data_IF_161139316380
#
_entry.id   IF_161139316380
#
_cell.length_a   1.000
_cell.length_b   1.000
_cell.length_c   1.000
_cell.angle_alpha   90.00
_cell.angle_beta   90.00
_cell.angle_gamma   90.00
#
_symmetry.space_group_name_H-M   'P 1'
#
loop_
_entity.id
_entity.type
_entity.pdbx_description
1 polymer ?
#
# COMPACT_ATOMS: atom_id res chain seq x y z
N UNK A 1 -15.22 37.49 -0.75
CA UNK A 1 -14.03 36.42 -1.62
C UNK A 1 -14.19 34.91 -0.41
N UNK A 2 -15.01 33.85 -1.08
CA UNK A 2 -15.07 32.67 -0.71
C UNK A 2 -13.85 31.45 -0.96
N UNK A 3 -13.50 30.99 -0.76
CA UNK A 3 -12.88 29.22 -0.51
C UNK A 3 -12.94 28.79 -2.12
N UNK A 4 -12.24 28.44 -2.22
CA UNK A 4 -12.39 27.28 -3.90
C UNK A 4 -13.07 26.20 -3.68
N UNK A 5 -14.65 25.56 -4.05
CA UNK A 5 -15.25 24.72 -4.21
C UNK A 5 -14.51 23.56 -4.53
N UNK A 6 -13.86 21.88 -3.32
CA UNK A 6 -13.66 21.24 -4.52
C UNK A 6 -14.42 20.86 -5.04
N UNK A 7 -13.95 19.88 -6.20
CA UNK A 7 -14.99 18.90 -6.59
C UNK A 7 -15.31 17.92 -6.21
N UNK A 8 -16.91 17.41 -5.76
CA UNK A 8 -17.33 16.76 -5.38
C UNK A 8 -17.53 15.72 -6.86
N UNK A 9 -16.79 14.77 -7.15
CA UNK A 9 -17.03 13.82 -7.74
C UNK A 9 -16.59 12.69 -7.26
N UNK A 10 -18.25 12.29 -7.11
CA UNK A 10 -18.35 11.06 -6.78
C UNK A 10 -18.42 10.52 -7.85
N UNK A 11 -16.87 9.66 -7.99
CA UNK A 11 -16.71 8.70 -9.06
C UNK A 11 -17.73 7.29 -8.99
N UNK A 12 -18.27 6.81 -10.18
CA UNK A 12 -19.13 5.62 -10.41
C UNK A 12 -17.82 5.27 -10.64
N UNK A 13 -17.62 3.85 -9.86
CA UNK A 13 -16.94 3.09 -9.93
C UNK A 13 -17.09 2.04 -11.43
N UNK A 14 -16.36 1.87 -12.26
CA UNK A 14 -16.29 1.22 -13.31
C UNK A 14 -16.73 0.35 -13.71
N UNK A 15 -17.91 0.18 -14.07
CA UNK A 15 -18.66 -1.55 -14.86
C UNK A 15 -18.33 -1.77 -15.82
N UNK A 16 -17.31 -2.83 -15.05
CA UNK A 16 -16.66 -4.00 -16.17
C UNK A 16 -17.84 -4.88 -16.34
N UNK A 17 -17.99 -6.17 -16.83
CA UNK A 17 -18.98 -6.75 -17.59
C UNK A 17 -18.44 -8.13 -17.03
N UNK A 18 -17.64 -8.05 -16.45
CA UNK A 18 -17.18 -9.46 -16.08
C UNK A 18 -16.59 -9.54 -14.40
N UNK A 19 -17.05 -9.88 -13.97
CA UNK A 19 -17.00 -10.05 -12.14
C UNK A 19 -18.25 -10.14 -11.22
N UNK A 20 -19.29 -11.49 -11.69
CA UNK A 20 -19.81 -11.96 -10.03
C UNK A 20 -19.25 -12.02 -9.44
N UNK A 21 -19.47 -10.97 -8.46
CA UNK A 21 -18.53 -11.33 -7.46
C UNK A 21 -19.40 -12.61 -6.89
N UNK A 22 -17.96 -13.38 -6.72
CA UNK A 22 -18.01 -15.00 -6.06
C UNK A 22 -19.01 -14.53 -4.94
N UNK A 23 -20.08 -15.05 -4.30
CA UNK A 23 -20.58 -15.20 -3.23
C UNK A 23 -20.26 -16.12 -2.52
N UNK A 24 -18.72 -15.90 -1.67
CA UNK A 24 -17.68 -16.85 -1.10
C UNK A 24 -18.72 -17.69 -0.43
N UNK A 25 -19.10 -18.50 -0.32
CA UNK A 25 -20.35 -19.12 0.90
C UNK A 25 -19.65 -19.32 1.91
N UNK A 26 -20.12 -19.15 3.04
CA UNK A 26 -19.44 -19.66 4.39
C UNK A 26 -19.50 -18.86 5.52
N UNK A 27 -19.49 -19.43 6.80
CA UNK A 27 -19.09 -19.33 8.09
C UNK A 27 -17.87 -18.73 8.12
N UNK A 28 -17.09 -17.70 7.37
CA UNK A 28 -15.52 -17.38 7.57
C UNK A 28 -15.45 -16.42 7.94
N UNK A 29 -14.56 -16.41 8.89
CA UNK A 29 -13.76 -14.93 9.41
C UNK A 29 -12.98 -14.71 8.05
N UNK A 30 -12.35 -13.56 7.45
CA UNK A 30 -11.44 -12.83 6.63
C UNK A 30 -11.04 -11.35 7.76
N UNK A 31 -9.09 -11.91 6.74
CA UNK A 31 -8.43 -11.11 7.46
C UNK A 31 -7.96 -10.43 6.53
N UNK A 32 -7.96 -9.20 6.40
CA UNK A 32 -6.90 -8.80 5.18
C UNK A 32 -5.50 -8.00 5.94
N UNK A 33 -4.38 -8.59 5.32
CA UNK A 33 -3.56 -7.86 5.17
C UNK A 33 -3.23 -7.05 4.39
N UNK A 34 -2.91 -5.36 5.39
CA UNK A 34 -2.98 -4.34 4.41
C UNK A 34 -2.09 -3.72 4.39
N UNK A 35 -1.31 -2.78 3.73
CA UNK A 35 0.39 -1.99 3.66
C UNK A 35 -0.04 -0.78 2.82
N UNK A 36 1.16 0.07 3.38
CA UNK A 36 1.61 1.51 2.31
C UNK A 36 0.50 2.58 2.70
N UNK A 37 0.62 3.60 2.02
CA UNK A 37 0.04 4.55 1.79
C UNK A 37 -1.47 4.62 1.50
N UNK A 38 -1.88 3.25 0.79
CA UNK A 38 -3.76 2.94 0.29
C UNK A 38 -4.07 2.83 1.87
N UNK A 39 -3.62 2.77 2.61
CA UNK A 39 -4.49 2.17 3.84
C UNK A 39 -5.91 2.85 4.38
N UNK A 40 -5.74 4.20 3.54
CA UNK A 40 -7.02 4.88 4.19
C UNK A 40 -8.16 4.54 3.53
N UNK A 41 -7.91 4.66 2.20
CA UNK A 41 -9.09 3.67 0.93
C UNK A 41 -9.55 2.54 1.10
N UNK A 42 -8.36 1.37 1.43
CA UNK A 42 -8.42 -0.02 1.95
C UNK A 42 -9.02 0.43 3.02
N UNK A 43 -9.44 0.88 4.08
CA UNK A 43 -10.03 1.12 4.99
C UNK A 43 -11.75 1.08 5.01
N UNK A 44 -11.90 2.25 4.27
CA UNK A 44 -13.29 2.84 3.83
C UNK A 44 -13.81 1.94 3.10
N UNK A 45 -12.69 0.77 2.11
CA UNK A 45 -13.41 -0.22 1.00
C UNK A 45 -13.78 -1.36 2.22
N UNK A 46 -13.03 -1.87 3.28
CA UNK A 46 -13.53 -2.78 3.95
C UNK A 46 -14.71 -2.77 5.14
N UNK A 47 -14.76 -1.31 5.48
CA UNK A 47 -15.52 -1.17 6.13
C UNK A 47 -16.83 -0.98 5.33
N UNK A 48 -17.04 -0.57 4.44
CA UNK A 48 -18.10 -0.53 3.42
C UNK A 48 -18.92 -2.10 3.12
N UNK A 49 -17.31 -2.67 2.69
CA UNK A 49 -17.92 -4.51 2.60
C UNK A 49 -18.12 -5.21 3.93
N UNK A 50 -17.26 -5.04 4.84
CA UNK A 50 -18.37 -5.15 6.62
C UNK A 50 -19.67 -4.62 6.30
N UNK A 51 -20.20 -3.69 6.29
CA UNK A 51 -21.60 -2.94 6.23
C UNK A 51 -22.38 -3.73 5.77
N UNK A 52 -22.12 -4.27 4.12
CA UNK A 52 -22.86 -4.74 3.50
C UNK A 52 -23.17 -5.70 3.73
N UNK A 53 -21.82 -6.73 4.10
CA UNK A 53 -21.94 -8.55 4.88
C UNK A 53 -22.40 -8.22 5.64
N UNK A 54 -22.67 -6.88 6.48
CA UNK A 54 -23.57 -7.79 7.90
C UNK A 54 -22.45 -7.85 8.77
N UNK A 55 -21.40 -7.62 8.97
CA UNK A 55 -19.97 -7.82 9.60
C UNK A 55 -20.02 -6.72 10.53
N UNK A 56 -18.87 -7.15 11.52
CA UNK A 56 -18.34 -6.47 12.23
C UNK A 56 -16.80 -6.28 11.49
N UNK A 57 -16.16 -4.92 11.85
CA UNK A 57 -14.75 -4.91 11.49
C UNK A 57 -13.74 -4.47 12.68
N UNK A 58 -12.52 -5.24 13.02
CA UNK A 58 -11.96 -5.20 13.68
C UNK A 58 -10.12 -4.73 13.19
N UNK A 59 -9.47 -4.00 14.18
CA UNK A 59 -8.15 -2.83 13.70
C UNK A 59 -7.12 -3.85 14.29
N UNK A 60 -6.35 -4.38 13.80
CA UNK A 60 -5.23 -5.60 14.21
C UNK A 60 -3.68 -4.75 13.72
N UNK A 61 -3.13 -4.45 14.54
CA UNK A 61 -1.77 -3.44 14.89
C UNK A 61 -1.96 -2.38 14.78
N UNK A 62 -0.63 -1.66 15.46
CA UNK A 62 -0.57 -0.15 15.81
C UNK A 62 -1.08 0.85 15.09
N UNK A 63 -0.44 0.52 13.34
CA UNK A 63 -0.63 1.27 12.75
C UNK A 63 -1.90 1.39 12.21
N UNK A 64 -2.77 0.57 12.01
CA UNK A 64 -3.75 0.51 11.85
C UNK A 64 -4.85 1.55 12.60
N UNK A 65 -4.79 1.18 13.97
CA UNK A 65 -5.67 2.06 14.67
C UNK A 65 -4.84 4.07 14.48
N UNK A 66 -3.25 4.16 14.11
CA UNK A 66 -3.29 5.42 14.08
C UNK A 66 -3.59 6.06 12.90
N UNK A 67 -3.79 5.34 12.04
CA UNK A 67 -4.56 5.78 10.61
C UNK A 67 -5.76 5.80 10.14
N UNK A 68 -6.43 4.93 11.27
CA UNK A 68 -7.85 5.33 11.43
C UNK A 68 -8.03 6.18 12.35
N UNK A 69 -7.47 6.97 13.29
CA UNK A 69 -7.42 7.37 14.28
C UNK A 69 -7.60 8.78 13.10
N UNK A 70 -6.24 9.40 12.63
CA UNK A 70 -6.08 10.14 11.50
C UNK A 70 -6.82 10.39 10.30
N UNK A 71 -7.91 9.32 10.03
CA UNK A 71 -8.89 9.80 8.73
C UNK A 71 -10.09 9.93 9.24
N UNK A 72 -10.36 9.68 10.22
CA UNK A 72 -11.66 10.05 11.51
C UNK A 72 -11.01 11.84 11.56
N UNK A 73 -10.05 12.52 12.02
CA UNK A 73 -9.52 13.48 12.14
C UNK A 73 -9.45 14.64 11.16
N UNK A 74 -9.46 14.25 9.67
CA UNK A 74 -9.21 14.26 8.73
C UNK A 74 -10.78 14.44 8.16
N UNK A 75 -12.16 13.90 8.36
CA UNK A 75 -13.17 13.72 8.48
C UNK A 75 -13.60 12.50 7.54
N UNK A 76 -12.86 11.49 7.36
CA UNK A 76 -13.52 10.28 6.59
C UNK A 76 -13.67 9.60 7.41
N UNK A 77 -14.62 8.68 6.97
CA UNK A 77 -15.55 7.21 7.82
C UNK A 77 -16.28 8.10 9.07
N UNK A 78 -16.77 8.89 8.67
CA UNK A 78 -17.34 9.60 9.59
C UNK A 78 -18.95 8.82 10.02
N UNK A 79 -19.27 8.64 8.35
CA UNK A 79 -20.62 7.73 8.88
C UNK A 79 -20.49 6.07 8.66
N UNK A 80 -19.38 5.76 9.17
CA UNK A 80 -19.17 3.94 8.82
C UNK A 80 -19.38 3.25 10.70
N UNK A 81 -19.47 1.84 10.44
CA UNK A 81 -19.17 1.33 12.13
C UNK A 81 -17.97 1.54 12.93
N UNK A 82 -17.77 2.08 13.44
CA UNK A 82 -16.63 1.91 14.45
C UNK A 82 -16.29 0.78 14.55
N UNK A 83 -14.73 0.30 14.44
CA UNK A 83 -14.12 -0.66 14.66
C UNK A 83 -14.15 -1.14 16.08
N UNK A 84 -14.49 -2.87 16.29
CA UNK A 84 -14.48 -3.20 17.95
C UNK A 84 -13.16 -3.81 18.05
N UNK A 85 -12.49 -3.25 19.43
CA UNK A 85 -11.60 -4.11 20.14
C UNK A 85 -11.20 -5.50 19.62
N UNK A 86 -9.97 -5.97 19.28
CA UNK A 86 -10.02 -7.21 19.04
C UNK A 86 -10.17 -8.63 19.93
N UNK A 87 -10.06 -7.91 21.23
CA UNK A 87 -10.01 -8.83 21.99
C UNK A 87 -11.39 -9.12 22.51
N UNK A 88 -12.23 -7.99 22.00
CA UNK A 88 -13.80 -8.17 22.31
C UNK A 88 -14.54 -8.81 20.71
N UNK A 89 -13.91 -8.81 19.72
CA UNK A 89 -14.09 -9.41 18.41
C UNK A 89 -14.10 -11.27 18.43
N UNK A 90 -13.67 -11.82 19.39
CA UNK A 90 -13.85 -12.88 19.95
C UNK A 90 -15.10 -13.46 19.89
N UNK A 91 -15.59 -12.31 20.29
CA UNK A 91 -17.22 -12.76 21.13
C UNK A 91 -18.26 -12.70 19.98
N UNK A 92 -17.70 -12.47 18.80
CA UNK A 92 -18.93 -12.22 17.72
C UNK A 92 -18.62 -14.14 16.94
N UNK A 93 -19.16 -14.69 16.32
CA UNK A 93 -19.61 -15.75 15.66
C UNK A 93 -18.12 -15.24 14.23
N UNK A 94 -17.59 -16.24 14.19
CA UNK A 94 -16.29 -16.31 12.98
C UNK A 94 -16.67 -15.30 11.38
N UNK A 95 -18.51 -15.89 11.45
CA UNK A 95 -19.14 -14.85 9.73
C UNK A 95 -19.28 -13.98 9.81
N UNK A 96 -19.12 -13.83 11.34
CA UNK A 96 -19.62 -11.72 11.25
C UNK A 96 -18.39 -11.33 11.84
N UNK A 97 -17.55 -11.65 11.60
CA UNK A 97 -16.37 -10.70 11.70
C UNK A 97 -15.14 -10.35 10.76
N UNK A 98 -14.63 -9.13 10.48
CA UNK A 98 -13.63 -9.03 9.67
C UNK A 98 -12.60 -8.55 9.95
N UNK A 99 -11.00 -8.67 10.02
CA UNK A 99 -10.06 -8.23 10.92
C UNK A 99 -9.31 -7.78 9.53
N UNK A 100 -9.19 -6.75 9.73
CA UNK A 100 -7.93 -5.78 9.33
C UNK A 100 -6.39 -5.72 9.54
N UNK A 101 -5.97 -6.09 8.95
CA UNK A 101 -4.34 -6.34 10.11
C UNK A 101 -3.07 -5.82 9.50
N UNK A 102 -2.13 -5.62 9.84
CA UNK A 102 -0.56 -4.93 9.10
C UNK A 102 -0.02 -6.50 9.01
N UNK A 103 1.13 -6.16 8.09
CA UNK A 103 1.69 -7.55 7.50
C UNK A 103 1.68 -8.13 6.11
N UNK A 104 1.58 -7.29 5.37
CA UNK A 104 0.94 -8.22 4.06
C UNK A 104 2.14 -8.23 3.16
N UNK A 105 3.50 -7.54 3.61
CA UNK A 105 4.43 -7.73 3.13
C UNK A 105 5.48 -9.20 3.69
N UNK A 106 4.90 -9.80 4.83
CA UNK A 106 5.98 -10.90 5.28
C UNK A 106 6.57 -10.57 6.33
N UNK A 107 6.32 -8.99 7.20
CA UNK A 107 7.07 -8.59 7.85
C UNK A 107 7.04 -9.17 9.20
N UNK A 108 8.39 -9.80 9.60
CA UNK A 108 8.40 -10.36 11.00
C UNK A 108 7.78 -10.06 12.26
N UNK A 109 7.67 -8.71 12.20
CA UNK A 109 6.57 -7.80 13.51
C UNK A 109 5.28 -7.78 12.86
N UNK A 110 5.36 -7.96 12.04
CA UNK A 110 3.32 -7.55 11.46
C UNK A 110 2.39 -8.60 12.13
N UNK A 111 1.31 -7.85 12.32
CA UNK A 111 0.17 -8.75 12.99
C UNK A 111 -0.17 -10.00 11.80
N UNK A 112 -0.59 -10.21 10.80
CA UNK A 112 -0.19 -11.23 9.78
C UNK A 112 0.71 -12.56 10.09
N UNK A 113 1.57 -12.18 10.08
CA UNK A 113 3.09 -13.31 10.26
C UNK A 113 2.38 -13.99 11.69
N UNK A 114 2.55 -12.94 12.88
CA UNK A 114 2.07 -13.28 14.24
C UNK A 114 0.84 -14.56 14.14
N UNK A 115 -0.12 -14.03 13.49
CA UNK A 115 -1.82 -14.51 13.14
C UNK A 115 -1.22 -15.91 12.79
N UNK A 116 -0.68 -16.21 11.79
CA UNK A 116 -0.32 -16.91 10.93
C UNK A 116 0.66 -18.07 12.03
N UNK A 117 1.13 -17.25 12.47
CA UNK A 117 2.25 -18.80 13.65
C UNK A 117 1.24 -19.37 14.75
N UNK A 118 0.26 -18.49 14.80
CA UNK A 118 -0.57 -18.90 16.11
C UNK A 118 0.27 -18.11 17.55
N UNK A 119 1.22 -16.97 17.29
CA UNK A 119 1.17 -16.25 19.00
C UNK A 119 1.00 -14.55 18.77
N UNK A 120 -0.27 -14.48 18.38
CA UNK A 120 -1.06 -13.19 17.88
C UNK A 120 -2.30 -13.78 19.07
N UNK A 121 -2.34 -12.79 20.83
CA UNK A 121 -3.44 -13.03 22.03
C UNK A 121 -4.89 -12.78 21.88
N UNK A 122 -5.24 -12.27 20.48
CA UNK A 122 -5.98 -12.31 20.71
C UNK A 122 -6.81 -12.19 19.15
N UNK A 123 -5.74 -13.02 18.24
CA UNK A 123 -6.70 -13.14 17.02
C UNK A 123 -6.31 -14.80 16.44
N UNK A 124 -6.96 -14.91 15.87
CA UNK A 124 -7.09 -17.09 15.71
C UNK A 124 -7.51 -16.61 14.29
N UNK A 125 -6.79 -17.66 13.48
CA UNK A 125 -7.33 -18.53 12.52
C UNK A 125 -7.26 -19.61 12.48
N UNK A 126 -8.52 -20.30 11.69
CA UNK A 126 -8.71 -21.63 11.87
C UNK A 126 -9.17 -22.05 10.31
N UNK A 127 -9.00 -23.56 10.17
CA UNK A 127 -9.48 -24.08 8.75
C UNK A 127 -10.28 -23.57 8.42
N UNK A 128 -10.64 -23.06 6.95
CA UNK A 128 -11.72 -22.87 6.00
C UNK A 128 -11.67 -21.25 6.15
N UNK A 129 -10.72 -20.17 7.13
CA UNK A 129 -10.62 -19.01 6.63
C UNK A 129 -10.04 -18.46 5.54
N UNK A 130 -10.42 -17.12 5.46
CA UNK A 130 -9.97 -16.56 3.85
C UNK A 130 -8.84 -15.46 4.39
N UNK A 131 -8.02 -15.04 4.02
CA UNK A 131 -7.10 -14.32 4.47
C UNK A 131 -7.07 -13.12 2.84
N UNK A 132 -7.28 -12.15 2.53
CA UNK A 132 -7.35 -11.31 1.32
C UNK A 132 -5.84 -10.26 1.27
N UNK A 133 -5.36 -10.47 0.50
CA UNK A 133 -3.68 -9.79 0.51
C UNK A 133 -3.99 -9.06 -0.62
N UNK A 134 -5.02 -7.43 0.13
CA UNK A 134 -4.66 -6.56 -0.82
C UNK A 134 -4.02 -5.49 -1.10
N UNK A 135 -2.86 -6.22 -1.58
CA UNK A 135 -1.18 -5.58 -1.67
C UNK A 135 -0.43 -6.11 -3.08
N UNK A 136 0.56 -5.45 -3.52
CA UNK A 136 1.23 -6.01 -4.42
C UNK A 136 2.39 -6.53 -3.84
N UNK A 137 2.82 -7.79 -4.31
CA UNK A 137 4.08 -8.14 -3.47
C UNK A 137 5.10 -7.55 -4.72
N UNK A 138 5.88 -6.64 -2.85
CA UNK A 138 7.14 -6.07 -3.38
C UNK A 138 8.40 -6.47 -3.89
N UNK A 139 9.59 -5.92 -4.67
CA UNK A 139 10.53 -6.91 -5.10
C UNK A 139 11.18 -7.10 -4.08
N UNK A 140 11.43 -8.38 -3.99
CA UNK A 140 12.59 -8.82 -2.92
C UNK A 140 11.92 -9.08 -1.43
N UNK A 141 10.86 -9.09 -1.28
CA UNK A 141 9.60 -10.01 -0.12
C UNK A 141 8.92 -11.21 -0.74
N UNK A 142 9.22 -11.13 -2.15
CA UNK A 142 8.55 -12.95 -2.61
C UNK A 142 9.10 -13.93 -1.78
N UNK A 143 10.36 -14.17 -1.42
CA UNK A 143 10.68 -15.31 -0.23
C UNK A 143 9.72 -15.55 1.11
N UNK A 144 9.52 -14.35 1.77
CA UNK A 144 9.00 -14.14 2.82
C UNK A 144 7.35 -14.29 2.92
N UNK A 145 6.56 -13.75 1.81
CA UNK A 145 5.32 -13.98 1.47
C UNK A 145 4.92 -15.17 0.90
N UNK A 146 5.38 -15.62 -0.29
CA UNK A 146 5.67 -16.98 -0.23
C UNK A 146 5.81 -18.33 0.90
N UNK A 147 6.24 -17.86 1.45
CA UNK A 147 6.22 -19.14 3.07
C UNK A 147 5.08 -18.19 3.73
N UNK A 148 4.58 -17.60 4.28
CA UNK A 148 3.53 -17.23 4.49
C UNK A 148 2.34 -17.88 4.03
N UNK A 149 1.97 -17.77 2.51
CA UNK A 149 0.99 -18.08 1.99
C UNK A 149 1.21 -19.69 2.03
N UNK A 150 1.79 -20.12 1.69
CA UNK A 150 2.31 -21.55 2.16
C UNK A 150 1.65 -22.29 3.40
N UNK A 151 2.05 -21.63 4.54
CA UNK A 151 2.37 -21.92 5.56
C UNK A 151 0.27 -21.55 5.93
N UNK A 152 -0.16 -20.86 5.04
CA UNK A 152 -1.96 -20.62 5.53
C UNK A 152 -2.21 -21.56 4.85
N UNK A 153 -1.97 -21.98 3.62
CA UNK A 153 -2.81 -22.92 2.79
C UNK A 153 -2.45 -24.40 3.43
N UNK A 154 -1.72 -24.58 4.09
CA UNK A 154 -1.09 -25.90 4.54
C UNK A 154 -2.12 -26.24 5.60
N UNK A 155 -2.03 -25.17 6.51
CA UNK A 155 -3.34 -25.05 7.51
C UNK A 155 -4.92 -24.87 6.96
N UNK A 156 -5.02 -25.00 5.83
CA UNK A 156 -6.41 -24.95 5.14
C UNK A 156 -6.86 -23.82 5.48
N UNK A 157 -6.56 -22.93 5.18
CA UNK A 157 -6.68 -21.44 4.80
C UNK A 157 -6.86 -21.23 3.32
N UNK A 158 -7.66 -20.62 2.93
CA UNK A 158 -7.90 -19.73 1.79
C UNK A 158 -7.40 -18.52 1.57
N UNK A 159 -6.16 -18.65 0.65
CA UNK A 159 -5.41 -17.41 0.18
C UNK A 159 -5.99 -16.73 -0.82
N UNK A 160 -6.45 -15.31 -0.67
CA UNK A 160 -6.66 -14.32 -2.42
C UNK A 160 -5.84 -13.72 -2.12
N UNK A 161 -5.56 -14.03 -3.54
CA UNK A 161 -4.22 -12.52 -3.70
C UNK A 161 -4.68 -11.73 -5.62
N UNK A 162 -3.78 -10.66 -5.58
CA UNK A 162 -3.75 -10.07 -6.51
C UNK A 162 -3.67 -11.19 -8.06
N UNK A 163 -2.74 -12.38 -8.09
CA UNK A 163 -2.69 -13.07 -8.76
C UNK A 163 -3.86 -14.36 -9.16
N UNK A 164 -4.51 -14.05 -7.93
CA UNK A 164 -6.27 -15.00 -8.18
C UNK A 164 -7.64 -13.95 -8.27
N UNK A 165 -7.19 -12.59 -7.76
CA UNK A 165 -8.66 -12.19 -8.53
C UNK A 165 -8.31 -11.14 -8.21
N UNK A 166 -9.66 -9.54 -8.87
CA UNK A 166 -9.00 -8.25 -8.74
C UNK A 166 -9.36 -7.39 -7.44
N UNK A 167 -8.62 -7.84 -6.41
CA UNK A 167 -8.82 -7.09 -4.91
C UNK A 167 -7.27 -5.99 -4.82
N UNK A 168 -6.63 -5.76 -5.46
CA UNK A 168 -5.39 -4.76 -5.52
C UNK A 168 -5.72 -3.80 -6.67
N UNK A 169 -5.49 -2.38 -6.41
CA UNK A 169 -5.16 -1.56 -7.28
C UNK A 169 -4.12 -0.52 -6.89
N UNK A 170 -2.86 -0.46 -8.19
CA UNK A 170 -1.83 0.06 -7.68
C UNK A 170 -1.92 1.49 -6.94
N UNK A 171 -1.04 2.11 -6.27
CA UNK A 171 -1.30 2.85 -5.55
C UNK A 171 0.01 4.26 -6.68
N UNK A 172 0.86 3.42 -7.49
CA UNK A 172 1.25 4.27 -8.38
C UNK A 172 0.32 4.51 -9.74
N UNK A 173 0.56 6.51 -9.78
CA UNK A 173 -0.13 6.56 -11.15
C UNK A 173 0.19 6.15 -12.14
N UNK A 174 -0.66 6.04 -13.32
CA UNK A 174 -0.33 5.32 -14.99
C UNK A 174 -0.25 6.06 -15.25
N UNK A 175 -0.11 6.24 -16.78
CA UNK A 175 0.69 7.34 -17.34
C UNK A 175 -0.66 8.33 -18.08
N UNK A 176 -1.55 8.15 -18.02
CA UNK A 176 -2.79 8.84 -18.19
C UNK A 176 -3.34 9.82 -17.02
N UNK A 177 -3.03 9.48 -15.57
CA UNK A 177 -3.09 10.02 -14.51
C UNK A 177 -1.74 11.09 -14.34
N UNK A 178 -0.68 10.66 -14.92
CA UNK A 178 0.57 11.30 -14.67
C UNK A 178 0.38 12.61 -16.04
N UNK A 179 -0.39 12.08 -17.39
CA UNK A 179 -0.71 13.46 -17.96
C UNK A 179 -1.88 14.35 -17.67
N UNK A 180 -2.54 14.00 -16.75
CA UNK A 180 -3.39 15.07 -16.16
C UNK A 180 -2.57 16.10 -15.12
N UNK A 181 -1.53 15.56 -14.59
CA UNK A 181 -1.19 16.20 -13.09
C UNK A 181 -0.56 16.90 -14.26
N UNK A 182 0.39 16.62 -15.29
CA UNK A 182 0.70 18.00 -15.98
C UNK A 182 0.49 19.01 -16.84
N UNK A 183 -0.47 18.60 -17.45
CA UNK A 183 -1.91 19.32 -17.34
C UNK A 183 -2.19 20.56 -16.48
N UNK A 184 -2.38 20.00 -15.58
CA UNK A 184 -3.03 20.79 -14.07
C UNK A 184 -1.80 22.10 -13.87
N UNK A 185 -0.31 20.92 -13.76
CA UNK A 185 0.91 21.78 -12.70
C UNK A 185 1.38 22.46 -14.01
N UNK A 186 1.40 22.05 -14.92
CA UNK A 186 2.53 22.89 -16.26
C UNK A 186 3.58 22.70 -15.75
N UNK A 187 4.26 21.84 -15.17
CA UNK A 187 5.83 21.82 -14.42
C UNK A 187 6.88 22.32 -15.74
N UNK A 188 7.35 23.44 -15.22
CA UNK A 188 8.47 24.07 -16.12
C UNK A 188 9.53 22.92 -16.15
N UNK A 189 10.02 22.29 -14.41
CA UNK A 189 10.76 21.13 -14.98
C UNK A 189 10.40 19.85 -14.22
N UNK A 190 10.83 18.73 -14.59
CA UNK A 190 10.54 17.42 -13.98
C UNK A 190 12.04 16.71 -13.81
N UNK A 191 12.03 16.23 -12.56
CA UNK A 191 12.67 15.38 -12.29
C UNK A 191 12.25 14.10 -11.38
N UNK A 192 12.17 12.83 -12.26
CA UNK A 192 12.07 11.72 -11.97
C UNK A 192 12.77 11.51 -10.53
N UNK A 193 12.04 10.63 -10.09
CA UNK A 193 12.49 10.00 -8.54
C UNK A 193 11.88 8.77 -8.08
N UNK A 194 12.64 8.30 -7.11
CA UNK A 194 12.14 6.42 -6.58
C UNK A 194 11.61 5.84 -7.87
N UNK A 195 12.70 5.15 -8.85
CA UNK A 195 12.90 4.07 -9.72
C UNK A 195 14.11 3.47 -9.77
N UNK A 196 14.13 2.41 -10.28
CA UNK A 196 15.38 2.23 -11.45
C UNK A 196 15.81 3.04 -13.06
N UNK A 197 17.11 3.18 -12.91
CA UNK A 197 17.63 3.78 -14.26
C UNK A 197 16.42 3.94 -15.18
N UNK A 198 15.61 2.44 -16.04
CA UNK A 198 15.03 2.55 -16.44
C UNK A 198 13.81 3.37 -17.06
N UNK A 199 13.19 3.37 -15.49
CA UNK A 199 11.92 3.80 -15.01
C UNK A 199 12.08 5.22 -15.08
N UNK A 200 13.57 5.98 -14.80
CA UNK A 200 13.92 7.81 -15.08
C UNK A 200 13.80 7.95 -16.40
N UNK A 201 14.57 6.85 -17.07
CA UNK A 201 14.66 7.16 -18.49
C UNK A 201 13.40 7.46 -19.13
N UNK A 202 12.32 6.32 -18.71
CA UNK A 202 11.05 6.03 -19.29
C UNK A 202 10.33 7.39 -19.06
N UNK A 203 10.45 8.04 -17.90
CA UNK A 203 9.56 9.35 -17.25
C UNK A 203 10.05 10.34 -18.17
N UNK A 204 11.55 10.87 -18.37
CA UNK A 204 11.81 11.66 -18.52
C UNK A 204 11.76 11.65 -20.15
N UNK A 205 11.65 10.74 -20.87
CA UNK A 205 10.42 10.61 -22.32
C UNK A 205 9.54 11.12 -22.52
N UNK A 206 8.54 10.36 -21.17
CA UNK A 206 6.87 10.92 -21.58
C UNK A 206 7.25 12.43 -21.31
N UNK A 207 7.80 12.89 -20.23
CA UNK A 207 8.21 14.28 -19.87
C UNK A 207 8.19 15.51 -21.02
N UNK A 208 9.09 15.09 -21.85
CA UNK A 208 9.55 15.03 -23.46
C UNK A 208 8.81 15.30 -24.12
N UNK A 209 7.43 14.33 -24.21
CA UNK A 209 6.06 14.12 -25.08
C UNK A 209 5.00 15.08 -24.63
N UNK A 210 5.25 15.23 -22.97
CA UNK A 210 3.95 16.39 -22.78
C UNK A 210 5.02 18.04 -22.92
N UNK A 211 5.84 18.10 -23.54
CA UNK A 211 6.25 19.24 -23.44
C UNK A 211 6.77 19.99 -22.49
N UNK A 212 7.22 19.48 -21.60
CA UNK A 212 8.05 19.98 -20.76
C UNK A 212 9.70 20.47 -20.65
N UNK A 213 9.90 21.86 -20.64
CA UNK A 213 10.92 22.52 -20.80
C UNK A 213 12.15 22.26 -20.36
N UNK A 214 12.06 21.41 -19.12
CA UNK A 214 13.33 21.09 -18.29
C UNK A 214 12.94 19.49 -18.24
N UNK A 215 12.88 18.24 -18.42
CA UNK A 215 13.06 17.29 -17.95
C UNK A 215 14.83 17.00 -17.40
N UNK A 216 14.80 16.50 -16.62
CA UNK A 216 16.33 16.70 -15.87
C UNK A 216 16.68 14.86 -15.37
N UNK A 217 17.37 14.02 -15.96
CA UNK A 217 18.02 12.83 -15.66
C UNK A 217 18.86 13.39 -14.05
N UNK A 218 18.72 12.25 -13.37
CA UNK A 218 19.40 12.45 -11.68
C UNK A 218 20.13 10.88 -11.41
N UNK A 219 21.00 10.79 -10.53
CA UNK A 219 21.53 10.19 -9.85
C UNK A 219 21.67 10.24 -8.64
N UNK A 220 21.66 9.37 -7.97
CA UNK A 220 21.89 9.15 -6.36
C UNK A 220 22.72 9.97 -6.19
N UNK A 221 22.81 11.21 -5.49
CA UNK A 221 24.11 11.89 -5.05
C UNK A 221 24.18 13.17 -5.64
N UNK A 222 23.30 13.00 -7.27
CA UNK A 222 23.63 14.60 -7.74
C UNK A 222 22.92 15.89 -7.35
N UNK A 223 23.42 16.77 -7.17
CA UNK A 223 22.74 18.03 -6.30
C UNK A 223 23.00 18.54 -7.85
N UNK A 224 21.68 19.35 -8.47
CA UNK A 224 20.67 20.09 -9.25
C UNK A 224 20.19 21.49 -8.67
N UNK A 225 20.75 22.02 -9.30
CA UNK A 225 20.53 23.55 -9.25
C UNK A 225 19.16 24.12 -9.85
N UNK A 226 18.38 24.38 -9.37
CA UNK A 226 17.15 24.86 -9.70
C UNK A 226 16.80 26.30 -10.23
N UNK A 227 17.53 27.23 -9.32
CA UNK A 227 17.69 28.60 -9.54
C UNK A 227 19.03 29.28 -8.66
N UNK A 228 19.47 30.17 -9.32
CA UNK A 228 18.96 31.40 -10.13
C UNK A 228 19.41 30.56 -12.26
N UNK A 229 18.81 31.01 -12.41
CA UNK A 229 19.07 30.38 -14.29
C UNK A 229 17.86 29.88 -14.90
N UNK A 230 18.66 30.20 -16.23
CA UNK A 230 17.40 29.70 -17.23
C UNK A 230 16.81 28.53 -17.54
N UNK A 231 17.96 27.29 -17.11
CA UNK A 231 17.99 26.06 -16.72
C UNK A 231 17.99 25.09 -15.53
N UNK A 232 17.55 24.39 -15.16
CA UNK A 232 17.84 23.04 -14.14
C UNK A 232 18.90 22.50 -14.63
N UNK A 233 20.37 22.25 -14.04
CA UNK A 233 21.35 21.38 -14.39
C UNK A 233 21.96 20.71 -13.09
N UNK A 234 22.29 19.56 -13.60
CA UNK A 234 23.15 18.60 -12.44
C UNK A 234 24.44 19.58 -12.13
N UNK A 235 24.44 20.49 -11.01
CA UNK A 235 25.41 21.63 -10.20
C UNK A 235 26.98 20.47 -9.91
N UNK A 236 26.68 19.45 -8.86
CA UNK A 236 27.46 18.92 -8.41
C UNK A 236 27.27 17.61 -8.16
N UNK A 237 27.94 16.38 -7.38
CA UNK A 237 27.54 15.45 -6.73
C UNK A 237 27.95 15.86 -5.04
N UNK A 238 27.42 15.39 -4.36
CA UNK A 238 27.46 14.62 -3.10
C UNK A 238 28.16 12.94 -3.04
N UNK A 239 28.77 12.86 -2.02
CA UNK A 239 28.91 10.94 -1.88
C UNK A 239 27.85 10.63 -1.96
N UNK A 240 27.46 9.61 -2.72
CA UNK A 240 26.46 8.34 -2.83
C UNK A 240 26.65 6.86 -2.57
N UNK A 241 26.12 5.85 -1.95
CA UNK A 241 26.76 4.96 -2.22
C UNK A 241 25.46 4.13 -1.27
N UNK A 242 25.85 2.83 -0.74
CA UNK A 242 24.99 2.02 -0.24
C UNK A 242 26.68 1.63 1.16
N UNK A 243 25.59 1.43 2.54
CA UNK A 243 26.43 1.63 3.89
C UNK A 243 25.45 0.27 4.52
N UNK A 244 26.33 -0.53 5.04
CA UNK A 244 25.88 -2.15 5.23
C UNK A 244 25.81 -1.19 6.82
N UNK A 245 24.69 -2.17 7.97
CA UNK A 245 24.69 -2.17 9.51
C UNK A 245 25.31 -2.96 9.77
N UNK A 246 26.06 -3.51 10.78
CA UNK A 246 26.64 -4.63 11.31
C UNK A 246 26.77 -4.25 12.56
N UNK A 247 25.56 -4.97 13.20
CA UNK A 247 25.30 -4.04 14.34
C UNK A 247 25.18 -2.65 14.85
N UNK A 248 25.75 -1.92 15.71
CA UNK A 248 25.29 -0.22 15.72
C UNK A 248 26.39 0.20 14.41
N UNK A 249 27.82 -0.55 13.87
CA UNK A 249 28.73 0.03 12.83
C UNK A 249 28.10 -0.08 11.45
N UNK A 250 28.20 0.77 10.93
CA UNK A 250 28.55 1.49 9.40
C UNK A 250 29.55 0.94 8.77
N UNK A 251 28.94 -0.01 7.83
CA UNK A 251 30.21 -1.02 7.14
C UNK A 251 29.93 -0.37 5.40
N UNK A 252 31.03 0.09 5.16
CA UNK A 252 31.20 -0.37 3.26
C UNK A 252 30.77 -1.45 2.42
N UNK A 253 30.24 -1.84 1.80
CA UNK A 253 30.32 -3.44 1.04
C UNK A 253 31.52 -3.35 0.23
N UNK A 254 32.65 -2.40 -0.23
CA UNK A 254 33.60 -2.68 -0.08
C UNK A 254 34.92 -2.76 0.84
N UNK A 255 34.67 -2.14 1.71
CA UNK A 255 35.67 -2.62 2.41
C UNK A 255 35.99 -4.38 2.70
N UNK A 256 37.26 -4.67 2.42
CA UNK A 256 37.51 -5.83 3.24
C UNK A 256 37.26 -6.46 4.24
N UNK A 257 36.94 -5.65 4.89
CA UNK A 257 36.89 -5.86 6.68
C UNK A 257 35.77 -6.71 6.91
N UNK A 258 35.43 -8.04 6.59
CA UNK A 258 34.43 -8.92 7.12
C UNK A 258 35.06 -10.33 7.22
#
# INVERSE_FOLDING_TARGET
DAPPRHPTAAATPPTHPHGAARSLPGDWSRIFPCDGMMKAYLLETAVYCAEKTGRQISLVGRSMHRIYKAARQCGYLKNTIEPIDSRDAKNFSRDKIVYLCTGSQGEPMGAMMRISSYIHPDVFIEKDDAVIFSSKIIPGNEKKLYKLHNQLVKDGIEVISEETEFIHVSGHPNREDLKDMYQWVKPKCVIPVHGEHRHMIEHINFAKEMQVPHPVQVENGDIVKLFPGDKPEVYDKAPSGRLYLDGNVSVDPDSQSI
#
